data_IF_039222656382
#
_entry.id   IF_039222656382
#
_cell.length_a   1.000
_cell.length_b   1.000
_cell.length_c   1.000
_cell.angle_alpha   90.00
_cell.angle_beta   90.00
_cell.angle_gamma   90.00
#
_symmetry.space_group_name_H-M   'P 1'
#
loop_
_entity.id
_entity.type
_entity.pdbx_description
1 polymer ?
#
# COMPACT_ATOMS: atom_id res chain seq x y z
N UNK A 1 -2.81 39.86 -31.81
CA UNK A 1 -2.67 38.47 -31.67
C UNK A 1 -2.80 38.31 -30.32
N UNK A 2 -2.02 38.11 -29.19
CA UNK A 2 -1.18 37.66 -28.47
C UNK A 2 -2.23 37.43 -26.78
N UNK A 3 -3.13 39.26 -27.06
CA UNK A 3 -4.39 39.08 -26.00
C UNK A 3 -5.58 38.30 -26.13
N UNK A 4 -6.12 38.33 -26.67
CA UNK A 4 -7.43 37.27 -26.79
C UNK A 4 -7.14 35.37 -27.28
N UNK A 5 -5.91 35.21 -28.12
CA UNK A 5 -5.94 33.62 -27.82
C UNK A 5 -5.62 32.65 -26.52
N UNK A 6 -4.90 33.12 -25.34
CA UNK A 6 -4.85 32.71 -24.32
C UNK A 6 -5.63 32.50 -23.29
N UNK A 7 -7.18 32.98 -23.30
CA UNK A 7 -8.19 32.76 -22.78
C UNK A 7 -9.06 32.18 -23.60
N UNK A 8 -8.95 32.52 -24.77
CA UNK A 8 -10.06 31.37 -26.00
C UNK A 8 -9.60 29.65 -25.54
N UNK A 9 -7.89 29.77 -25.74
CA UNK A 9 -7.47 28.04 -25.81
C UNK A 9 -7.49 27.56 -24.56
N UNK A 10 -7.54 28.01 -23.49
CA UNK A 10 -8.07 27.64 -22.12
C UNK A 10 -9.15 27.16 -21.87
N UNK A 11 -10.06 28.14 -22.30
CA UNK A 11 -11.72 27.27 -22.52
C UNK A 11 -12.09 26.20 -23.43
N UNK A 12 -11.37 26.14 -24.65
CA UNK A 12 -10.99 24.82 -25.66
C UNK A 12 -10.63 24.00 -24.65
N UNK A 13 -9.79 24.31 -24.02
CA UNK A 13 -8.78 22.60 -23.22
C UNK A 13 -10.01 22.37 -22.33
N UNK A 14 -10.37 22.99 -21.54
CA UNK A 14 -10.78 23.11 -19.87
C UNK A 14 -12.61 22.59 -20.61
N UNK A 15 -13.19 22.64 -21.66
CA UNK A 15 -14.46 21.81 -22.37
C UNK A 15 -14.25 20.90 -22.87
N UNK A 16 -12.79 20.55 -23.46
CA UNK A 16 -12.75 19.62 -24.63
C UNK A 16 -13.07 19.63 -25.68
N UNK A 17 -13.58 20.68 -26.28
CA UNK A 17 -13.74 20.76 -27.57
C UNK A 17 -12.50 20.31 -28.66
N UNK A 18 -12.97 18.90 -28.77
CA UNK A 18 -11.78 18.30 -29.87
C UNK A 18 -12.19 18.28 -31.05
N UNK A 19 -13.27 19.20 -31.82
CA UNK A 19 -12.98 19.52 -33.45
C UNK A 19 -12.88 21.06 -33.55
N UNK A 20 -12.81 21.98 -32.46
CA UNK A 20 -12.11 23.12 -32.78
C UNK A 20 -10.44 23.03 -32.36
N UNK A 21 -10.37 22.32 -31.26
CA UNK A 21 -8.70 21.95 -31.30
C UNK A 21 -8.05 21.84 -32.37
N UNK A 22 -8.66 20.64 -32.98
CA UNK A 22 -8.35 19.96 -34.25
C UNK A 22 -8.11 20.77 -35.60
N UNK A 23 -8.88 22.21 -35.59
CA UNK A 23 -8.96 22.94 -36.62
C UNK A 23 -7.86 24.35 -36.07
N UNK A 24 -7.85 24.30 -34.82
CA UNK A 24 -6.92 25.17 -34.27
C UNK A 24 -5.36 24.93 -34.96
N UNK A 25 -5.43 23.27 -34.64
CA UNK A 25 -3.55 22.72 -34.39
C UNK A 25 -3.77 23.04 -36.11
N UNK A 26 -4.53 22.57 -37.18
CA UNK A 26 -4.38 22.62 -38.84
C UNK A 26 -4.45 24.35 -39.17
N UNK A 27 -5.01 25.03 -38.70
CA UNK A 27 -4.61 26.47 -38.94
C UNK A 27 -3.15 27.64 -38.55
N UNK A 28 -3.06 26.80 -37.28
CA UNK A 28 -1.83 27.33 -36.69
C UNK A 28 -0.52 26.65 -37.20
N UNK A 29 -0.70 25.25 -37.83
CA UNK A 29 0.79 24.68 -38.61
C UNK A 29 0.86 25.22 -39.98
N UNK A 30 -0.51 26.00 -40.84
CA UNK A 30 0.16 26.85 -41.80
C UNK A 30 0.70 28.09 -41.69
N UNK A 31 0.27 28.32 -40.40
CA UNK A 31 1.13 29.87 -40.21
C UNK A 31 2.66 29.77 -39.73
N UNK A 32 3.76 30.61 -40.07
CA UNK A 32 5.14 30.68 -39.88
C UNK A 32 5.31 31.11 -38.32
N UNK A 33 5.93 29.79 -37.45
CA UNK A 33 5.90 30.03 -35.93
C UNK A 33 4.50 30.01 -35.02
N UNK A 34 3.62 29.47 -35.81
CA UNK A 34 2.15 29.26 -35.02
C UNK A 34 2.12 28.26 -34.14
N UNK A 35 3.06 27.03 -35.16
CA UNK A 35 2.86 25.70 -33.64
C UNK A 35 3.91 26.15 -32.71
N UNK A 36 4.65 26.97 -32.86
CA UNK A 36 5.48 26.93 -31.71
C UNK A 36 5.38 28.03 -30.61
N UNK A 37 4.17 28.91 -30.88
CA UNK A 37 3.12 29.38 -29.77
C UNK A 37 1.88 28.68 -29.34
N UNK A 38 1.02 27.37 -30.00
CA UNK A 38 0.81 26.78 -29.61
C UNK A 38 0.90 25.38 -28.59
N UNK A 39 2.21 25.08 -28.73
CA UNK A 39 3.34 24.68 -27.86
C UNK A 39 3.40 25.10 -26.91
N UNK A 40 3.82 26.67 -26.84
CA UNK A 40 4.18 27.36 -25.47
C UNK A 40 3.02 27.43 -24.85
N UNK A 41 1.39 27.70 -25.58
CA UNK A 41 0.29 27.98 -24.49
C UNK A 41 0.10 26.85 -24.19
N UNK A 42 0.02 25.78 -24.65
CA UNK A 42 0.03 23.86 -24.62
C UNK A 42 0.65 23.56 -23.08
N UNK A 43 2.05 24.20 -22.98
CA UNK A 43 2.96 23.61 -21.76
C UNK A 43 2.48 24.34 -20.38
N UNK A 44 1.97 25.74 -20.99
CA UNK A 44 1.88 26.85 -19.58
C UNK A 44 0.76 26.56 -18.99
N UNK A 45 -0.51 25.91 -20.22
CA UNK A 45 -2.41 25.33 -19.57
C UNK A 45 -1.84 24.31 -18.79
N UNK A 46 -1.00 23.23 -19.19
CA UNK A 46 -0.93 21.76 -18.17
C UNK A 46 0.00 22.19 -17.57
N UNK A 47 1.04 22.94 -16.96
CA UNK A 47 1.82 23.33 -15.95
C UNK A 47 0.42 24.03 -14.74
N UNK A 48 -0.67 24.47 -15.28
CA UNK A 48 -1.14 25.84 -14.55
C UNK A 48 -2.09 24.83 -14.06
N UNK A 49 -2.54 23.96 -14.51
CA UNK A 49 -4.01 23.11 -14.44
C UNK A 49 -3.30 22.22 -13.41
N UNK A 50 -2.20 20.99 -13.78
CA UNK A 50 -1.75 20.00 -13.08
C UNK A 50 -1.25 20.77 -11.95
N UNK A 51 -0.78 21.93 -11.92
CA UNK A 51 -0.35 22.67 -10.59
C UNK A 51 -1.27 22.42 -9.54
N UNK A 52 -2.95 22.79 -9.95
CA UNK A 52 -4.00 23.35 -8.97
C UNK A 52 -4.45 21.32 -8.45
N UNK A 53 -4.27 20.71 -9.13
CA UNK A 53 -4.76 19.28 -8.62
C UNK A 53 -3.29 19.10 -7.48
N UNK A 54 -2.03 19.13 -7.70
CA UNK A 54 -1.40 18.86 -6.79
C UNK A 54 -0.98 19.31 -5.08
N UNK A 55 -1.37 20.80 -5.50
CA UNK A 55 -0.81 22.26 -4.56
C UNK A 55 -1.74 21.81 -3.46
N UNK A 56 -2.67 21.66 -3.84
CA UNK A 56 -4.10 21.72 -2.53
C UNK A 56 -4.48 21.20 -1.73
N UNK A 57 -3.69 20.55 -0.62
CA UNK A 57 -4.18 19.62 0.53
C UNK A 57 -5.42 18.93 0.55
N UNK A 58 -6.43 19.76 0.39
CA UNK A 58 -7.41 18.91 0.80
C UNK A 58 -8.14 17.95 -0.46
N UNK A 59 -7.16 18.31 -1.93
CA UNK A 59 -7.36 17.28 -2.30
C UNK A 59 -6.65 16.09 -2.86
N UNK A 60 -5.87 15.98 -1.63
CA UNK A 60 -4.53 14.71 -1.73
C UNK A 60 -5.39 13.49 -1.66
N UNK A 61 -6.69 13.44 -1.03
CA UNK A 61 -7.65 11.81 -1.54
C UNK A 61 -7.76 11.72 -2.58
N UNK A 62 -7.79 12.65 -3.79
CA UNK A 62 -8.45 12.70 -5.34
C UNK A 62 -7.28 12.81 -6.21
N UNK A 63 -6.23 13.59 -5.93
CA UNK A 63 -5.04 13.13 -6.32
C UNK A 63 -4.86 12.73 -7.74
N UNK A 64 -4.32 11.71 -7.25
CA UNK A 64 -3.75 10.71 -8.25
C UNK A 64 -4.87 10.36 -8.96
N UNK A 65 -6.50 10.47 -9.14
CA UNK A 65 -6.94 9.93 -9.93
C UNK A 65 -7.29 11.18 -10.61
N UNK A 66 -7.04 11.99 -9.83
CA UNK A 66 -7.26 13.44 -10.88
C UNK A 66 -6.07 13.40 -11.93
N UNK A 67 -5.16 13.51 -11.61
CA UNK A 67 -3.48 13.06 -12.27
C UNK A 67 -3.80 12.15 -13.35
N UNK A 68 -4.58 10.73 -13.42
CA UNK A 68 -4.79 9.83 -14.21
C UNK A 68 -5.85 10.49 -15.14
N UNK A 69 -6.85 10.90 -14.74
CA UNK A 69 -7.77 11.42 -15.54
C UNK A 69 -7.43 12.80 -16.41
N UNK A 70 -6.52 13.39 -15.81
CA UNK A 70 -5.90 14.50 -16.75
C UNK A 70 -4.55 14.06 -17.99
N UNK A 71 -4.31 12.99 -17.47
CA UNK A 71 -3.09 12.46 -18.62
C UNK A 71 -3.59 11.79 -19.52
N UNK A 72 -4.74 11.23 -19.68
CA UNK A 72 -5.75 10.37 -20.67
C UNK A 72 -6.40 11.45 -21.15
N UNK A 73 -6.96 12.67 -20.91
CA UNK A 73 -7.40 13.73 -21.43
C UNK A 73 -6.33 14.49 -22.44
N UNK A 74 -5.23 14.61 -21.65
CA UNK A 74 -4.05 15.25 -22.46
C UNK A 74 -3.35 14.43 -23.47
N UNK A 75 -3.57 12.81 -23.21
CA UNK A 75 -2.76 12.32 -24.22
C UNK A 75 -4.10 12.00 -25.59
N UNK A 76 -5.08 11.93 -25.06
CA UNK A 76 -6.45 12.05 -26.11
C UNK A 76 -6.26 12.96 -27.67
N UNK A 77 -6.24 14.39 -26.42
CA UNK A 77 -5.94 15.78 -27.50
C UNK A 77 -4.50 15.54 -28.28
N UNK A 78 -3.28 14.98 -27.55
CA UNK A 78 -2.20 14.92 -28.57
C UNK A 78 -2.36 13.88 -29.49
N UNK A 79 -3.40 13.04 -29.07
CA UNK A 79 -3.88 11.83 -30.77
C UNK A 79 -4.48 12.30 -31.44
N UNK A 80 -5.77 12.86 -30.96
CA UNK A 80 -7.23 13.05 -31.70
C UNK A 80 -6.50 14.52 -32.75
N UNK A 81 -6.21 15.22 -31.97
CA UNK A 81 -6.25 16.75 -32.62
C UNK A 81 -5.03 17.29 -32.98
N UNK A 82 -3.47 16.81 -32.68
CA UNK A 82 -2.22 16.95 -32.85
C UNK A 82 -1.20 16.29 -33.63
N UNK A 83 -2.41 15.37 -33.63
CA UNK A 83 -1.73 13.79 -34.71
C UNK A 83 -0.75 13.54 -34.51
N UNK A 84 -0.84 13.07 -33.26
CA UNK A 84 0.96 12.50 -32.26
C UNK A 84 2.02 13.21 -33.06
N UNK A 85 1.70 15.14 -32.68
CA UNK A 85 3.09 15.30 -32.73
C UNK A 85 4.30 15.23 -31.67
N UNK A 86 5.24 14.55 -31.94
CA UNK A 86 6.10 14.04 -31.04
C UNK A 86 6.92 16.10 -29.84
N UNK A 87 6.69 16.38 -30.83
CA UNK A 87 6.88 18.17 -30.03
C UNK A 87 5.90 18.17 -28.87
N UNK A 88 4.57 18.09 -29.44
CA UNK A 88 3.81 17.89 -27.84
C UNK A 88 3.65 16.79 -27.04
N UNK A 89 3.91 16.09 -27.40
CA UNK A 89 4.44 14.60 -26.57
C UNK A 89 5.64 14.68 -26.08
N UNK A 90 6.90 15.47 -26.23
CA UNK A 90 8.13 15.89 -25.21
C UNK A 90 7.27 16.94 -24.30
N UNK A 91 6.71 17.84 -25.05
CA UNK A 91 6.67 19.29 -24.17
C UNK A 91 5.48 18.48 -23.55
N UNK A 92 4.45 17.81 -23.10
CA UNK A 92 3.77 17.32 -22.24
C UNK A 92 4.70 16.48 -20.77
N UNK A 93 5.40 15.71 -21.19
CA UNK A 93 6.40 15.19 -20.16
C UNK A 93 7.01 16.13 -19.72
N UNK A 94 7.53 16.78 -19.71
CA UNK A 94 8.61 17.85 -19.33
C UNK A 94 7.29 18.94 -18.60
N UNK A 95 6.39 19.23 -18.87
CA UNK A 95 5.33 19.86 -18.23
C UNK A 95 4.61 19.18 -17.22
N UNK A 96 4.70 17.90 -17.32
CA UNK A 96 3.99 16.82 -16.03
C UNK A 96 5.38 16.62 -15.43
N UNK A 97 6.15 16.40 -15.54
CA UNK A 97 6.87 16.26 -14.16
C UNK A 97 7.67 17.59 -13.84
N UNK A 98 7.44 18.54 -14.69
CA UNK A 98 7.55 20.03 -13.78
C UNK A 98 6.61 20.29 -12.87
N UNK A 99 5.36 20.01 -13.00
CA UNK A 99 4.44 20.54 -11.99
C UNK A 99 3.95 19.38 -11.12
N UNK A 100 4.37 17.72 -11.81
CA UNK A 100 4.32 17.41 -10.29
C UNK A 100 4.95 17.37 -9.19
N UNK A 101 6.71 17.51 -9.78
CA UNK A 101 7.68 17.76 -8.78
C UNK A 101 7.50 19.38 -8.21
N UNK A 102 6.45 19.98 -8.31
CA UNK A 102 6.29 21.53 -7.25
C UNK A 102 6.21 21.19 -5.92
N UNK A 103 5.67 19.45 -5.92
CA UNK A 103 5.34 19.54 -4.02
C UNK A 103 6.03 18.45 -3.87
N UNK A 104 6.60 18.69 -3.18
CA UNK A 104 8.18 17.91 -2.37
C UNK A 104 7.22 16.64 -1.80
N UNK A 105 7.98 15.25 -2.19
CA UNK A 105 7.56 14.26 -1.42
C UNK A 105 6.29 13.52 -1.43
N UNK A 106 5.23 14.15 -1.28
CA UNK A 106 3.94 13.63 -1.25
C UNK A 106 3.04 13.23 -2.88
N UNK A 107 3.40 13.73 -3.95
CA UNK A 107 3.17 12.97 -4.46
C UNK A 107 3.17 11.76 -4.75
N UNK A 108 4.55 11.18 -4.40
CA UNK A 108 5.44 9.75 -3.86
C UNK A 108 4.23 9.06 -2.90
N UNK A 109 4.37 9.78 -1.91
CA UNK A 109 3.41 8.90 -1.17
C UNK A 109 2.32 8.05 -1.14
N UNK A 110 1.62 9.77 -2.16
CA UNK A 110 0.06 9.26 -2.45
C UNK A 110 -0.03 8.14 -3.12
N UNK A 111 0.86 8.31 -4.35
CA UNK A 111 0.72 7.49 -5.69
C UNK A 111 1.08 6.06 -5.21
N UNK A 112 2.27 5.81 -3.99
CA UNK A 112 2.64 4.40 -3.09
C UNK A 112 0.69 3.85 -3.01
N UNK A 113 0.12 5.01 -1.41
CA UNK A 113 -0.92 4.53 -1.17
C UNK A 113 -2.17 4.03 -1.85
N UNK A 114 -2.33 5.04 -3.36
CA UNK A 114 -3.18 4.65 -4.01
C UNK A 114 -2.92 2.87 -4.82
N UNK A 115 -1.78 2.94 -5.29
CA UNK A 115 -1.19 1.27 -5.27
C UNK A 115 -1.76 0.44 -4.42
N UNK A 116 -1.14 0.84 -3.50
CA UNK A 116 -1.45 -0.08 -2.13
C UNK A 116 -3.33 -0.24 -1.91
N UNK A 117 -4.24 0.81 -1.96
CA UNK A 117 -5.14 0.51 -1.60
C UNK A 117 -6.41 -0.49 -2.85
N UNK A 118 -5.28 -0.34 -4.38
CA UNK A 118 -5.82 -1.38 -5.15
C UNK A 118 -5.11 -2.50 -5.39
N UNK A 119 -4.58 -2.87 -4.47
CA UNK A 119 -3.96 -4.11 -4.22
C UNK A 119 -4.23 -4.57 -3.04
N UNK A 120 -5.15 -4.26 -2.29
CA UNK A 120 -6.04 -4.97 -1.14
C UNK A 120 -6.92 -6.04 -1.17
N UNK A 121 -7.54 -6.88 -0.90
CA UNK A 121 -8.13 -7.81 -1.35
C UNK A 121 -9.76 -7.59 -1.45
N UNK A 122 -9.67 -6.14 -0.98
CA UNK A 122 -11.35 -5.75 -0.52
C UNK A 122 -12.00 -4.92 -1.90
N UNK A 123 -10.90 -5.03 -3.43
CA UNK A 123 -10.92 -4.34 -4.19
C UNK A 123 -11.89 -5.45 -5.46
N UNK A 124 -12.98 -6.19 -5.19
CA UNK A 124 -13.54 -7.05 -5.75
C UNK A 124 -14.12 -6.39 -7.30
N UNK A 125 -14.02 -5.14 -7.22
CA UNK A 125 -14.83 -4.62 -8.21
C UNK A 125 -14.41 -4.61 -9.64
N UNK A 126 -12.67 -4.77 -9.58
CA UNK A 126 -12.02 -4.90 -10.74
C UNK A 126 -11.25 -6.21 -10.94
N UNK A 127 -11.60 -6.47 -12.28
CA UNK A 127 -11.03 -7.90 -13.12
C UNK A 127 -9.39 -7.71 -12.91
N UNK A 128 -8.47 -8.60 -12.72
CA UNK A 128 -7.37 -8.64 -13.12
C UNK A 128 -6.89 -7.88 -14.32
N UNK A 129 -7.80 -7.95 -15.51
CA UNK A 129 -6.96 -7.26 -16.69
C UNK A 129 -7.08 -5.81 -16.66
N UNK A 130 -8.64 -5.10 -15.77
CA UNK A 130 -8.40 -3.71 -15.45
C UNK A 130 -7.69 -3.67 -14.44
N UNK A 131 -7.17 -4.09 -13.39
CA UNK A 131 -6.13 -4.08 -12.78
C UNK A 131 -4.75 -3.99 -13.05
N UNK A 132 -4.04 -5.00 -13.92
CA UNK A 132 -3.12 -4.31 -14.95
C UNK A 132 -2.99 -3.09 -15.86
N UNK A 133 -4.01 -2.90 -16.29
CA UNK A 133 -4.41 -1.94 -16.79
C UNK A 133 -4.16 -0.56 -15.98
N UNK A 134 -4.42 -0.64 -14.81
CA UNK A 134 -4.61 0.36 -14.15
C UNK A 134 -3.23 0.92 -13.32
N UNK A 135 -2.42 -0.34 -13.24
CA UNK A 135 -0.92 -0.54 -12.87
C UNK A 135 -0.19 0.28 -14.26
N UNK A 136 -0.06 -0.04 -15.05
CA UNK A 136 0.05 0.68 -16.56
C UNK A 136 0.34 1.97 -16.67
N UNK A 137 -1.19 2.31 -16.02
CA UNK A 137 -1.07 3.92 -16.13
C UNK A 137 -0.92 4.25 -14.85
N UNK A 138 -0.82 4.10 -13.84
CA UNK A 138 -0.12 4.58 -12.86
C UNK A 138 1.26 4.58 -13.13
N UNK A 139 1.62 3.50 -13.35
CA UNK A 139 3.60 3.47 -13.72
C UNK A 139 4.06 4.60 -14.51
N UNK A 140 3.12 5.02 -15.71
CA UNK A 140 3.83 6.43 -16.95
C UNK A 140 3.24 7.64 -15.50
N UNK A 141 2.30 7.72 -14.60
CA UNK A 141 2.64 8.73 -14.05
C UNK A 141 3.98 8.99 -12.59
N UNK A 142 4.40 7.23 -12.51
CA UNK A 142 5.23 6.84 -11.75
C UNK A 142 6.75 7.71 -12.22
N UNK A 143 6.87 7.69 -13.15
CA UNK A 143 7.97 8.11 -14.45
C UNK A 143 8.21 9.67 -14.11
N UNK A 144 7.19 10.09 -13.88
CA UNK A 144 7.52 11.85 -13.68
C UNK A 144 8.06 12.26 -12.45
N UNK A 145 8.36 11.80 -11.19
CA UNK A 145 8.01 11.60 -10.22
C UNK A 145 9.56 11.62 -9.42
N UNK A 146 10.35 12.56 -8.94
CA UNK A 146 11.82 12.68 -9.02
C UNK A 146 11.96 11.80 -7.44
N UNK A 147 10.78 11.86 -6.28
CA UNK A 147 10.98 11.34 -4.98
C UNK A 147 10.62 9.68 -4.77
N UNK A 148 11.51 8.89 -5.84
CA UNK A 148 11.21 7.48 -5.82
C UNK A 148 11.37 6.97 -5.10
N UNK A 149 12.60 7.40 -3.82
CA UNK A 149 12.84 6.70 -2.53
C UNK A 149 12.17 6.69 -1.40
N UNK A 150 11.32 7.71 -1.83
CA UNK A 150 10.07 8.31 -0.66
C UNK A 150 9.04 7.30 -1.37
N UNK A 151 8.59 7.11 -2.42
CA UNK A 151 7.68 5.77 -2.99
C UNK A 151 7.83 4.77 -2.48
N UNK A 152 9.40 4.16 -2.18
CA UNK A 152 9.86 3.10 -2.05
C UNK A 152 9.46 2.38 -0.51
N UNK A 153 9.80 3.88 0.41
CA UNK A 153 9.65 3.67 1.71
C UNK A 153 8.10 3.07 2.08
N UNK A 154 7.36 4.10 1.55
CA UNK A 154 5.81 4.03 1.09
C UNK A 154 5.17 2.81 1.03
N UNK A 155 6.08 2.30 -0.19
CA UNK A 155 5.43 1.29 -0.97
C UNK A 155 6.20 -0.21 -0.09
N UNK A 156 7.32 -0.19 0.54
CA UNK A 156 7.78 -1.25 1.45
C UNK A 156 6.88 -1.36 2.36
N UNK A 157 7.03 -0.49 3.29
CA UNK A 157 6.29 -0.25 4.39
C UNK A 157 4.35 -1.12 4.36
N UNK A 158 3.64 -0.99 3.45
CA UNK A 158 2.70 -1.60 2.83
C UNK A 158 2.56 -2.70 2.31
N UNK A 159 3.18 -2.81 1.37
CA UNK A 159 3.88 -4.16 0.88
C UNK A 159 3.92 -5.06 2.52
N UNK A 160 4.74 -5.23 3.12
CA UNK A 160 4.91 -6.11 4.27
C UNK A 160 3.74 -5.81 5.10
N UNK A 161 2.65 -4.83 5.08
CA UNK A 161 1.54 -5.28 5.91
C UNK A 161 0.74 -6.09 5.29
N UNK A 162 0.45 -6.41 3.33
CA UNK A 162 -0.60 -6.87 2.95
C UNK A 162 0.06 -8.37 3.18
N UNK A 163 2.00 -8.31 2.33
CA UNK A 163 2.16 -9.96 2.81
C UNK A 163 1.73 -10.85 3.70
N UNK A 164 2.16 -9.89 5.15
CA UNK A 164 2.54 -10.39 6.20
C UNK A 164 0.65 -10.56 7.24
N UNK A 165 -0.14 -10.17 7.18
CA UNK A 165 -1.83 -10.26 7.24
C UNK A 165 -2.33 -10.81 6.19
N UNK A 166 -2.04 -11.03 5.28
CA UNK A 166 -2.82 -11.87 4.24
C UNK A 166 -4.08 -11.22 3.22
N UNK A 167 -3.78 -9.90 3.15
CA UNK A 167 -4.79 -9.41 2.70
C UNK A 167 -4.66 -8.59 1.68
N UNK A 168 -3.54 -9.14 0.05
CA UNK A 168 -3.20 -8.80 -1.04
C UNK A 168 -4.61 -9.90 -1.74
N UNK A 169 -4.51 -9.06 -3.07
CA UNK A 169 -6.21 -9.20 -3.71
C UNK A 169 -5.75 -10.53 -4.76
N UNK A 170 -4.11 -9.66 -4.71
CA UNK A 170 -3.93 -11.09 -6.42
C UNK A 170 -2.32 -11.48 -5.91
N UNK A 171 -1.84 -12.89 -5.61
CA UNK A 171 -0.19 -12.73 -5.73
C UNK A 171 0.30 -12.14 -7.13
N UNK A 172 -0.58 -12.50 -8.20
CA UNK A 172 0.16 -12.40 -9.57
C UNK A 172 0.22 -11.22 -9.76
N UNK A 173 -0.67 -9.83 -9.59
CA UNK A 173 -0.96 -8.75 -9.59
C UNK A 173 0.49 -8.11 -8.71
N UNK A 174 0.58 -8.40 -7.83
CA UNK A 174 1.70 -7.90 -6.36
C UNK A 174 2.89 -8.44 -7.65
N UNK A 175 3.42 -9.44 -7.80
CA UNK A 175 4.70 -9.65 -8.91
C UNK A 175 4.60 -9.17 -10.00
N UNK A 176 3.68 -8.27 -10.47
CA UNK A 176 3.63 -8.08 -11.64
C UNK A 176 4.16 -6.51 -11.39
N UNK A 177 3.27 -6.10 -9.95
CA UNK A 177 4.18 -4.64 -9.94
C UNK A 177 5.85 -4.12 -9.32
N UNK A 178 6.10 -5.60 -9.10
CA UNK A 178 7.88 -5.64 -8.54
C UNK A 178 7.77 -5.56 -10.61
N UNK A 179 7.66 -6.13 -11.30
CA UNK A 179 8.43 -6.56 -12.56
C UNK A 179 8.67 -5.28 -12.82
N UNK A 180 7.37 -4.70 -13.13
CA UNK A 180 7.00 -2.77 -14.14
C UNK A 180 8.19 -1.76 -12.85
N UNK A 181 8.21 -1.85 -11.52
CA UNK A 181 9.21 -1.13 -11.22
C UNK A 181 10.56 -1.38 -11.15
N UNK A 182 10.77 -2.75 -11.53
CA UNK A 182 12.31 -2.89 -11.78
C UNK A 182 12.30 -2.62 -13.17
N UNK A 183 11.45 -2.48 -14.44
CA UNK A 183 11.68 -2.30 -15.52
C UNK A 183 12.11 -0.89 -15.50
N UNK A 184 11.57 0.13 -14.59
CA UNK A 184 11.88 1.79 -14.61
C UNK A 184 12.55 2.14 -13.53
N UNK A 185 12.84 1.52 -12.16
CA UNK A 185 13.62 1.97 -11.33
C UNK A 185 15.46 0.92 -11.49
N UNK A 186 15.18 -0.56 -12.23
CA UNK A 186 16.51 -1.41 -11.93
C UNK A 186 16.36 -2.20 -10.87
N UNK A 187 16.95 -3.08 -10.73
CA UNK A 187 17.36 -4.04 -10.17
C UNK A 187 17.20 -3.89 -8.26
N UNK A 188 18.61 -2.66 -8.33
CA UNK A 188 19.09 -2.53 -7.39
C UNK A 188 18.01 -1.66 -6.51
N UNK A 189 16.63 -0.71 -6.73
CA UNK A 189 15.41 -0.33 -5.96
C UNK A 189 14.47 -1.80 -6.20
N UNK A 190 14.43 -2.50 -6.75
CA UNK A 190 13.34 -3.83 -6.47
C UNK A 190 14.08 -5.10 -5.30
N UNK A 191 15.23 -5.00 -5.21
CA UNK A 191 16.57 -6.15 -4.30
C UNK A 191 15.59 -6.41 -3.22
N UNK A 192 15.49 -5.16 -1.91
CA UNK A 192 14.83 -5.35 -0.69
C UNK A 192 13.15 -6.46 -1.23
N UNK A 193 12.22 -5.59 -2.22
CA UNK A 193 11.41 -6.44 -2.50
C UNK A 193 10.95 -7.32 -2.44
N UNK A 194 11.70 -7.98 -3.63
CA UNK A 194 11.77 -9.09 -3.97
C UNK A 194 12.73 -10.34 -2.99
N UNK A 195 13.40 -9.54 -2.21
CA UNK A 195 13.64 -10.35 -0.91
C UNK A 195 13.00 -10.82 -0.22
N UNK A 196 11.41 -9.60 -0.06
CA UNK A 196 10.64 -10.00 0.86
C UNK A 196 9.65 -10.97 0.31
N UNK A 197 9.58 -11.10 -0.85
CA UNK A 197 8.70 -12.21 -0.94
C UNK A 197 9.25 -13.51 -1.09
N UNK A 198 10.84 -13.52 -1.23
CA UNK A 198 11.55 -15.11 -1.06
C UNK A 198 11.83 -15.36 0.43
N UNK A 199 11.47 -14.11 1.40
CA UNK A 199 11.83 -15.09 2.72
C UNK A 199 10.24 -15.22 3.01
N UNK A 200 8.96 -14.99 2.18
CA UNK A 200 7.61 -15.42 2.41
C UNK A 200 7.70 -16.77 1.78
N UNK A 201 8.09 -17.24 1.07
CA UNK A 201 8.06 -18.66 0.36
C UNK A 201 9.06 -19.48 1.26
N UNK A 202 10.01 -18.74 1.38
CA UNK A 202 10.89 -19.82 2.10
C UNK A 202 10.11 -19.99 3.23
N UNK A 203 9.74 -19.04 4.54
CA UNK A 203 9.07 -19.27 5.44
C UNK A 203 7.63 -20.34 5.50
N UNK A 204 7.23 -20.57 4.30
CA UNK A 204 6.12 -21.51 3.66
C UNK A 204 6.98 -23.03 3.92
N UNK A 205 7.81 -23.13 3.37
CA UNK A 205 8.39 -23.95 2.91
C UNK A 205 9.57 -24.99 5.06
N UNK A 206 9.61 -24.13 5.38
CA UNK A 206 10.30 -23.96 6.84
C UNK A 206 8.80 -24.51 7.45
N UNK A 207 8.14 -24.06 7.39
CA UNK A 207 6.72 -24.06 8.27
C UNK A 207 6.39 -25.92 8.18
N UNK A 208 6.21 -25.89 6.72
CA UNK A 208 6.08 -27.26 6.34
C UNK A 208 6.90 -28.55 7.29
N UNK A 209 8.59 -28.09 7.19
CA UNK A 209 9.13 -28.93 8.27
C UNK A 209 9.09 -28.77 9.35
N UNK A 210 8.62 -27.50 10.19
CA UNK A 210 8.12 -27.70 11.45
C UNK A 210 7.56 -28.40 11.69
N UNK A 211 6.30 -28.89 10.76
CA UNK A 211 4.53 -29.81 10.84
C UNK A 211 5.27 -30.88 10.88
N UNK A 212 5.76 -31.50 10.15
CA UNK A 212 6.35 -32.27 9.71
C UNK A 212 7.14 -32.72 11.24
N UNK A 213 8.38 -32.29 11.43
CA UNK A 213 8.95 -32.73 12.60
C UNK A 213 8.37 -32.99 14.04
N UNK A 214 6.93 -31.97 14.23
CA UNK A 214 6.22 -31.91 15.26
C UNK A 214 5.33 -33.16 15.18
N UNK A 215 4.66 -33.53 13.89
CA UNK A 215 4.08 -34.83 14.22
C UNK A 215 5.21 -35.85 14.23
N UNK A 216 6.32 -36.31 13.28
CA UNK A 216 6.90 -37.47 13.67
C UNK A 216 7.50 -37.60 15.61
N UNK A 217 7.90 -36.30 15.90
CA UNK A 217 8.55 -36.24 17.56
C UNK A 217 7.52 -36.61 19.22
N UNK A 218 6.27 -36.77 18.31
CA UNK A 218 4.46 -36.79 19.01
C UNK A 218 4.55 -36.27 19.63
N UNK A 219 5.50 -34.52 19.89
CA UNK A 219 5.72 -33.62 20.86
C UNK A 219 4.05 -33.09 21.03
N UNK A 220 3.33 -33.94 22.29
CA UNK A 220 1.91 -33.28 22.71
C UNK A 220 2.71 -31.41 23.21
N UNK A 221 2.31 -30.58 21.73
CA UNK A 221 2.04 -29.10 22.64
C UNK A 221 0.90 -29.28 23.35
N UNK A 222 1.06 -28.62 25.18
CA UNK A 222 -0.20 -28.22 25.61
C UNK A 222 -1.23 -27.10 24.72
N UNK A 223 -2.31 -27.42 24.48
CA UNK A 223 -2.76 -26.32 23.78
C UNK A 223 -3.19 -26.87 22.78
N UNK A 224 -4.51 -26.59 22.13
CA UNK A 224 -5.20 -26.29 20.87
C UNK A 224 -4.88 -25.31 19.90
N UNK A 225 -3.37 -24.56 20.07
CA UNK A 225 -2.93 -23.84 19.52
C UNK A 225 -2.31 -23.87 18.26
N UNK A 226 -2.73 -23.78 16.62
CA UNK A 226 -1.63 -23.84 15.48
C UNK A 226 -1.12 -22.69 15.79
N UNK A 227 0.42 -22.67 15.56
CA UNK A 227 1.12 -21.71 15.40
C UNK A 227 1.36 -21.69 13.92
N UNK A 228 2.02 -20.92 13.35
CA UNK A 228 1.97 -20.33 11.90
C UNK A 228 3.11 -19.52 12.08
N UNK A 229 4.71 -19.63 11.41
CA UNK A 229 5.47 -18.43 11.39
C UNK A 229 6.28 -18.32 9.98
N UNK A 230 6.62 -16.83 10.06
CA UNK A 230 7.13 -15.88 9.41
C UNK A 230 8.58 -15.65 9.79
N UNK A 231 9.14 -16.15 8.98
CA UNK A 231 10.83 -15.81 9.18
C UNK A 231 11.16 -14.09 8.28
N UNK A 232 11.68 -13.28 8.65
CA UNK A 232 11.76 -12.32 7.88
C UNK A 232 13.46 -11.87 8.32
N UNK A 233 14.04 -11.28 6.81
CA UNK A 233 15.67 -10.92 7.03
C UNK A 233 15.67 -9.91 7.02
N UNK A 234 15.95 -9.21 8.33
CA UNK A 234 15.95 -7.73 8.83
C UNK A 234 16.62 -6.80 7.88
N UNK A 235 17.35 -6.62 6.58
CA UNK A 235 18.01 -6.34 6.18
C UNK A 235 16.56 -5.97 4.51
N UNK A 236 15.80 -6.73 4.16
CA UNK A 236 14.74 -6.22 3.39
C UNK A 236 13.61 -5.69 3.88
N UNK A 237 13.07 -5.94 5.20
CA UNK A 237 12.03 -5.58 5.85
C UNK A 237 11.84 -3.73 6.36
N UNK A 238 10.99 -3.34 6.32
CA UNK A 238 11.07 -2.37 7.60
C UNK A 238 11.17 -2.46 8.62
N UNK A 239 11.81 -1.51 9.43
CA UNK A 239 12.51 -1.66 10.98
C UNK A 239 11.58 -1.42 11.91
N UNK A 240 11.21 -2.35 12.10
CA UNK A 240 10.40 -3.06 13.53
C UNK A 240 10.97 -2.62 14.73
N UNK A 241 10.23 -1.50 15.90
CA UNK A 241 10.45 -1.07 17.75
C UNK A 241 9.95 -2.47 18.08
N UNK A 242 11.21 -3.15 18.20
CA UNK A 242 10.80 -4.38 19.80
C UNK A 242 9.75 -3.77 20.49
N UNK A 243 8.75 -4.64 20.57
CA UNK A 243 8.05 -4.33 21.92
C UNK A 243 7.76 -5.85 22.74
N UNK A 244 7.97 -5.31 24.13
CA UNK A 244 8.18 -6.07 25.32
C UNK A 244 6.65 -6.30 25.27
N UNK A 245 6.01 -7.91 25.50
CA UNK A 245 4.46 -7.93 25.67
C UNK A 245 4.57 -8.87 27.11
N UNK A 246 3.36 -9.51 27.70
CA UNK A 246 3.51 -10.82 28.50
C UNK A 246 2.73 -11.74 27.48
N UNK A 247 3.06 -12.91 27.48
CA UNK A 247 2.53 -14.14 26.47
C UNK A 247 2.06 -14.64 27.69
N UNK A 248 1.07 -15.26 27.54
CA UNK A 248 0.53 -16.67 28.05
C UNK A 248 1.92 -17.89 28.32
N UNK A 249 1.68 -18.84 29.11
CA UNK A 249 3.17 -19.79 29.01
C UNK A 249 3.13 -20.78 28.05
N UNK A 250 1.44 -20.87 27.15
CA UNK A 250 1.76 -21.63 26.27
C UNK A 250 2.20 -21.42 25.06
N UNK A 251 1.72 -19.69 24.77
CA UNK A 251 2.69 -19.39 23.43
C UNK A 251 4.07 -19.05 23.75
N UNK A 252 4.55 -19.16 25.08
CA UNK A 252 5.76 -19.02 25.10
C UNK A 252 6.68 -20.37 25.33
N UNK A 253 6.37 -21.49 25.27
CA UNK A 253 6.42 -22.88 25.24
C UNK A 253 6.62 -22.91 23.51
N UNK A 254 5.46 -22.70 22.89
CA UNK A 254 5.13 -22.41 21.49
C UNK A 254 6.37 -21.97 20.59
N UNK A 255 7.06 -20.58 21.22
CA UNK A 255 7.94 -19.70 20.71
C UNK A 255 9.41 -20.91 20.66
N UNK A 256 9.27 -21.34 22.01
CA UNK A 256 11.02 -21.84 22.16
C UNK A 256 10.96 -22.88 21.68
N UNK A 257 10.08 -23.74 21.68
CA UNK A 257 9.67 -24.80 20.14
C UNK A 257 10.34 -24.94 19.20
N UNK A 258 9.44 -23.34 18.17
CA UNK A 258 10.39 -23.01 16.84
C UNK A 258 11.70 -22.73 16.95
N UNK A 259 11.63 -22.30 17.76
CA UNK A 259 13.46 -20.94 17.91
C UNK A 259 14.16 -22.51 18.12
N UNK A 260 14.07 -23.56 18.97
CA UNK A 260 15.49 -24.19 19.01
C UNK A 260 15.15 -25.44 17.62
N UNK A 261 14.48 -25.80 16.79
CA UNK A 261 13.67 -26.45 15.32
C UNK A 261 14.60 -25.52 14.63
N UNK A 262 14.42 -23.89 15.04
CA UNK A 262 15.24 -22.98 13.55
C UNK A 262 16.77 -22.56 13.40
N UNK A 263 17.26 -22.73 14.92
CA UNK A 263 18.19 -22.44 15.11
C UNK A 263 18.90 -23.99 15.14
N UNK A 264 18.96 -24.95 15.38
CA UNK A 264 19.07 -26.49 15.06
C UNK A 264 19.45 -26.67 13.93
N UNK A 265 18.97 -26.01 12.49
CA UNK A 265 18.67 -26.53 11.23
C UNK A 265 19.75 -25.14 10.92
N UNK A 266 19.42 -23.45 10.92
CA UNK A 266 20.39 -22.68 10.57
C UNK A 266 21.04 -21.77 11.63
N UNK A 267 22.66 -22.80 11.57
CA UNK A 267 23.61 -21.86 12.55
C UNK A 267 23.99 -20.82 12.29
N UNK A 268 24.08 -20.08 13.22
CA UNK A 268 25.14 -18.75 13.67
C UNK A 268 23.90 -17.06 13.47
N UNK A 269 22.76 -17.72 13.08
CA UNK A 269 21.41 -16.66 13.18
C UNK A 269 20.81 -16.65 14.47
N UNK A 270 20.54 -15.60 14.74
CA UNK A 270 19.75 -14.92 15.71
C UNK A 270 18.27 -14.91 15.62
N UNK A 271 17.30 -14.55 16.25
CA UNK A 271 15.77 -14.71 16.19
C UNK A 271 15.49 -13.48 17.26
N UNK A 272 14.64 -12.71 16.57
CA UNK A 272 13.67 -11.61 17.37
C UNK A 272 12.39 -11.36 17.02
N UNK A 273 11.75 -11.88 17.63
CA UNK A 273 10.23 -11.73 17.65
C UNK A 273 9.87 -10.44 18.06
N UNK A 274 8.92 -10.36 16.63
CA UNK A 274 7.64 -8.74 16.35
C UNK A 274 6.74 -8.78 17.00
N UNK A 275 6.29 -8.61 18.09
CA UNK A 275 4.86 -9.10 18.62
C UNK A 275 3.93 -8.32 18.03
N UNK A 276 4.12 -7.11 17.23
CA UNK A 276 3.34 -5.44 16.67
C UNK A 276 3.12 -6.23 15.56
N UNK A 277 3.42 -7.48 14.60
CA UNK A 277 2.84 -8.08 13.53
C UNK A 277 1.98 -9.55 13.45
N UNK A 278 2.44 -9.37 14.90
CA UNK A 278 1.28 -10.97 15.42
C UNK A 278 -0.33 -10.64 15.14
N UNK A 279 -0.65 -11.67 14.71
CA UNK A 279 -2.12 -12.07 14.99
C UNK A 279 -2.54 -13.17 15.06
N UNK A 280 -4.04 -13.75 15.94
CA UNK A 280 -4.75 -14.44 16.23
C UNK A 280 -5.66 -14.71 15.46
N UNK A 281 -6.37 -15.46 15.35
CA UNK A 281 -7.72 -16.09 15.27
C UNK A 281 -8.36 -16.76 16.95
N UNK A 282 -9.10 -16.01 17.31
CA UNK A 282 -9.85 -16.98 18.69
C UNK A 282 -11.38 -16.86 18.51
N UNK A 283 -11.39 -18.40 19.08
CA UNK A 283 -12.69 -18.49 19.19
C UNK A 283 -13.46 -18.11 20.63
N UNK A 284 -14.80 -17.50 20.30
CA UNK A 284 -15.47 -16.29 21.43
C UNK A 284 -16.45 -17.51 21.56
N UNK A 285 -17.07 -17.16 22.59
CA UNK A 285 -18.24 -18.13 22.95
C UNK A 285 -19.29 -16.61 23.41
N UNK A 286 -20.72 -16.42 22.72
CA UNK A 286 -21.04 -14.77 22.87
C UNK A 286 -22.62 -15.85 23.17
N UNK A 287 -23.61 -15.25 23.90
CA UNK A 287 -24.88 -15.65 23.90
C UNK A 287 -25.40 -15.82 22.91
N UNK A 288 -25.42 -15.37 21.64
CA UNK A 288 -25.92 -15.59 20.76
C UNK A 288 -25.24 -16.48 19.32
N UNK A 289 -24.23 -16.88 20.49
CA UNK A 289 -23.35 -18.27 19.59
C UNK A 289 -22.09 -17.99 19.26
N UNK A 290 -21.09 -18.98 19.22
CA UNK A 290 -19.62 -19.19 18.83
C UNK A 290 -19.69 -18.30 17.48
N UNK A 291 -17.96 -17.64 17.57
CA UNK A 291 -17.70 -16.66 16.54
C UNK A 291 -15.86 -16.55 16.64
N UNK A 292 -15.32 -16.42 15.46
CA UNK A 292 -14.18 -16.53 15.23
C UNK A 292 -13.37 -15.28 15.11
N UNK A 293 -12.66 -14.82 15.80
CA UNK A 293 -11.74 -13.76 15.62
C UNK A 293 -10.84 -13.56 15.32
N UNK A 294 -10.58 -12.49 14.10
CA UNK A 294 -9.60 -12.48 13.39
C UNK A 294 -8.76 -11.16 14.44
N UNK A 295 -7.72 -11.18 15.32
CA UNK A 295 -7.27 -9.96 16.26
C UNK A 295 -5.76 -10.23 16.02
N UNK A 296 -5.57 -9.11 16.06
CA UNK A 296 -3.66 -8.71 16.69
C UNK A 296 -3.37 -9.43 17.92
N UNK A 297 -2.36 -9.60 17.83
CA UNK A 297 -1.39 -9.87 18.93
C UNK A 297 -1.99 -8.72 20.28
N UNK A 298 -1.77 -7.54 20.82
CA UNK A 298 -2.26 -6.71 21.08
C UNK A 298 -3.77 -6.96 21.60
N UNK A 299 -4.24 -7.47 20.59
CA UNK A 299 -5.70 -7.53 21.33
C UNK A 299 -6.07 -8.80 21.93
N UNK A 300 -5.58 -9.91 21.08
CA UNK A 300 -5.08 -11.62 21.47
C UNK A 300 -4.92 -11.13 23.24
N UNK A 301 -3.89 -10.32 23.40
CA UNK A 301 -3.86 -10.99 25.31
C UNK A 301 -4.77 -10.31 25.93
N UNK A 302 -5.38 -8.74 25.77
CA UNK A 302 -6.47 -7.81 26.28
C UNK A 302 -7.70 -8.86 26.13
N UNK A 303 -7.84 -9.83 25.08
CA UNK A 303 -8.97 -10.21 25.37
C UNK A 303 -9.11 -11.71 25.77
N UNK A 304 -7.92 -12.45 26.24
CA UNK A 304 -7.75 -13.63 27.18
C UNK A 304 -7.72 -13.13 28.28
N UNK A 305 -7.35 -12.11 29.01
CA UNK A 305 -8.02 -11.69 30.52
C UNK A 305 -9.33 -11.77 30.47
N UNK A 306 -9.79 -11.86 29.70
CA UNK A 306 -11.84 -11.92 29.87
C UNK A 306 -12.11 -13.29 30.29
N UNK A 307 -11.23 -13.86 30.04
CA UNK A 307 -11.73 -15.59 30.78
C UNK A 307 -11.49 -15.47 32.00
N UNK A 308 -10.61 -15.10 32.40
CA UNK A 308 -10.47 -14.56 34.19
C UNK A 308 -11.17 -13.59 35.11
N UNK A 309 -12.10 -12.74 34.31
CA UNK A 309 -12.79 -11.38 35.26
C UNK A 309 -13.39 -10.96 33.98
N UNK A 310 -14.33 -10.09 34.09
CA UNK A 310 -15.50 -9.44 33.65
C UNK A 310 -15.04 -7.87 33.20
N UNK A 311 -14.13 -7.49 33.94
CA UNK A 311 -14.09 -5.57 34.53
C UNK A 311 -12.59 -5.79 34.79
N UNK A 312 -11.80 -5.00 34.25
CA UNK A 312 -10.84 -4.52 34.22
C UNK A 312 -10.53 -2.98 33.89
N UNK A 313 -9.39 -2.30 35.06
CA UNK A 313 -9.24 -0.87 34.59
C UNK A 313 -7.92 -0.71 33.47
N UNK A 314 -7.41 -0.04 33.16
CA UNK A 314 -6.62 0.30 32.54
C UNK A 314 -5.22 -0.39 32.76
N UNK A 315 -4.97 0.25 33.94
CA UNK A 315 -3.63 -0.18 34.50
C UNK A 315 -3.57 -1.35 34.80
N UNK A 316 -4.46 -2.37 35.39
CA UNK A 316 -4.52 -3.56 35.14
C UNK A 316 -4.03 -4.34 34.31
N UNK A 317 -4.52 -3.89 32.52
CA UNK A 317 -4.40 -4.35 31.55
C UNK A 317 -3.07 -4.44 31.28
N UNK A 318 -2.44 -2.77 31.51
CA UNK A 318 -1.23 -2.63 31.03
C UNK A 318 -0.10 -3.73 32.04
N UNK A 319 -0.28 -3.64 33.14
CA UNK A 319 0.49 -4.86 34.36
C UNK A 319 -0.05 -5.86 34.02
N UNK A 320 -0.66 -6.69 33.45
CA UNK A 320 -1.44 -7.85 32.91
C UNK A 320 -0.37 -8.46 31.74
N UNK A 321 0.02 -7.20 30.48
CA UNK A 321 0.37 -7.51 28.93
C UNK A 321 1.35 -6.64 28.81
N UNK A 322 1.96 -6.69 29.39
CA UNK A 322 2.95 -5.37 29.43
C UNK A 322 2.71 -4.59 28.23
N UNK A 323 1.92 -4.12 27.97
CA UNK A 323 1.67 -3.07 26.56
C UNK A 323 1.55 -1.81 26.80
N UNK A 324 2.05 -0.96 26.44
CA UNK A 324 1.98 0.01 26.17
C UNK A 324 0.98 1.25 26.62
N UNK A 325 0.36 2.31 27.69
CA UNK A 325 -1.18 2.91 27.64
C UNK A 325 -1.46 3.33 26.01
N UNK A 326 -0.68 3.96 25.72
CA UNK A 326 -1.05 4.32 24.04
C UNK A 326 -1.68 3.45 23.11
N UNK A 327 -0.48 2.08 23.10
CA UNK A 327 -1.15 0.90 21.63
C UNK A 327 -2.04 0.48 22.84
N UNK A 328 -2.64 0.54 23.85
CA UNK A 328 -4.46 0.28 24.41
C UNK A 328 -5.26 0.93 24.16
N UNK A 329 -4.98 2.24 24.22
CA UNK A 329 -5.91 3.05 23.83
C UNK A 329 -6.58 2.72 22.48
N UNK A 330 -5.36 2.46 21.50
CA UNK A 330 -5.95 2.33 20.28
C UNK A 330 -6.66 1.19 20.00
N UNK A 331 -5.88 -0.30 20.74
CA UNK A 331 -6.41 -1.73 20.74
C UNK A 331 -8.11 -1.70 21.61
N UNK A 332 -8.24 -0.98 22.78
CA UNK A 332 -9.53 -0.51 22.99
C UNK A 332 -10.42 0.10 22.32
N UNK A 333 -10.59 1.04 21.50
CA UNK A 333 -11.14 1.59 20.54
C UNK A 333 -11.56 1.07 19.27
N UNK A 334 -10.30 0.45 18.92
CA UNK A 334 -10.35 -0.83 17.79
C UNK A 334 -11.91 -2.16 18.17
N UNK A 335 -11.68 -2.73 19.85
CA UNK A 335 -11.65 -3.97 20.04
C UNK A 335 -13.41 -3.60 20.86
N UNK A 336 -13.57 -2.88 21.04
CA UNK A 336 -14.80 -2.13 21.47
C UNK A 336 -15.95 -1.75 20.13
N UNK A 337 -15.67 -1.09 19.17
CA UNK A 337 -15.87 -1.50 18.06
C UNK A 337 -16.30 -2.62 17.27
N UNK A 338 -15.65 -3.27 17.19
CA UNK A 338 -15.30 -4.94 16.79
C UNK A 338 -16.22 -6.13 17.60
N UNK A 339 -16.13 -5.88 19.15
CA UNK A 339 -16.54 -6.89 20.01
C UNK A 339 -17.98 -6.35 20.16
N UNK A 340 -18.35 -4.99 20.18
CA UNK A 340 -19.92 -5.04 20.83
C UNK A 340 -20.37 -4.89 19.45
N UNK A 341 -19.88 -5.01 18.05
CA UNK A 341 -20.75 -4.87 16.88
C UNK A 341 -20.93 -6.39 16.78
N UNK A 342 -20.01 -7.20 17.13
CA UNK A 342 -20.20 -8.77 16.60
C UNK A 342 -21.57 -9.55 18.22
N UNK A 343 -21.70 -8.63 19.17
CA UNK A 343 -22.21 -8.65 20.55
C UNK A 343 -23.98 -8.38 20.43
N UNK A 344 -24.30 -7.43 19.47
CA UNK A 344 -25.67 -6.76 18.94
C UNK A 344 -26.00 -5.80 19.99
N UNK A 345 -25.11 -5.66 21.06
CA UNK A 345 -26.22 -4.59 21.86
C UNK A 345 -26.01 -3.16 21.15
N UNK A 346 -26.92 -2.49 21.05
CA UNK A 346 -27.10 -1.73 20.20
C UNK A 346 -27.02 -0.34 21.20
N UNK A 347 -26.61 -0.72 22.35
CA UNK A 347 -25.97 1.11 23.44
C UNK A 347 -24.62 1.44 23.38
N UNK A 348 -24.47 2.03 21.71
CA UNK A 348 -23.55 2.89 21.21
C UNK A 348 -23.11 3.02 19.90
#
# INVERSE_FOLDING_TARGET
MPKYFKPGLNNLLDENRIQDLSLLYQLFSRVRGGVQVLLQQWIEYIKAFGSTIVINPEKDKTMVQELLDFKDKVDHIIDTCFLKNEKFINAMKEAFETFINKRPNKPAELIAKYVDSKLRAGNKEATDEELEKMLDKIMIIFRFIYGKDVFEAFYKKDLAKRLLVGKSASVDAEKSMLSKLKHECGAAFTSKLEGMFKDMELSKDIMIQFKQVKYMQNQNVPGNIELTVNILTMGYWPTYVPMEVHLPPEMVKLQEIFKTFYLGKHSGRKLQWQSTLGHCVLKAEFKEGKKELQVSLFQTLVLLMFNEGEEFSLEDIKQATGIGLYCIHQVASNCVVTVFRALGDPRK
#
